data_IF_846704875448
#
_entry.id   IF_846704875448
#
_cell.length_a   1.000
_cell.length_b   1.000
_cell.length_c   1.000
_cell.angle_alpha   90.00
_cell.angle_beta   90.00
_cell.angle_gamma   90.00
#
_symmetry.space_group_name_H-M   'P 1'
#
loop_
_entity.id
_entity.type
_entity.pdbx_description
1 polymer ?
#
# COMPACT_ATOMS: atom_id res chain seq x y z
N UNK A 1 -3.77 -20.45 -17.20
CA UNK A 1 -3.09 -19.70 -17.48
C UNK A 1 -1.74 -19.12 -16.56
N UNK A 2 -0.76 -19.31 -16.74
CA UNK A 2 0.71 -18.93 -16.18
C UNK A 2 1.11 -17.54 -16.48
N UNK A 3 0.85 -16.38 -15.22
CA UNK A 3 1.38 -15.16 -16.17
C UNK A 3 2.86 -15.31 -15.65
N UNK A 4 3.65 -16.04 -16.30
CA UNK A 4 4.85 -15.99 -15.87
C UNK A 4 5.38 -14.74 -15.97
N UNK A 5 6.16 -13.85 -15.46
CA UNK A 5 7.71 -13.13 -15.41
C UNK A 5 7.81 -11.90 -14.60
N UNK A 6 7.62 -11.73 -13.39
CA UNK A 6 8.02 -10.68 -12.67
C UNK A 6 9.87 -11.10 -12.50
N UNK A 7 10.48 -11.60 -13.40
CA UNK A 7 11.57 -11.68 -13.49
C UNK A 7 12.57 -10.81 -13.63
N UNK A 8 12.99 -9.47 -12.85
CA UNK A 8 13.56 -8.96 -12.33
C UNK A 8 13.68 -7.74 -13.72
N UNK A 9 12.50 -6.64 -13.22
CA UNK A 9 13.20 -4.98 -13.83
C UNK A 9 13.92 -5.22 -12.71
N UNK A 10 15.08 -4.92 -13.22
CA UNK A 10 16.55 -4.38 -12.10
C UNK A 10 16.22 -2.79 -11.49
N UNK A 11 14.95 -2.30 -11.56
CA UNK A 11 14.61 -0.71 -11.79
C UNK A 11 13.32 -0.36 -10.99
N UNK A 12 12.57 -1.90 -10.21
CA UNK A 12 11.36 -1.84 -9.81
C UNK A 12 11.81 -1.59 -8.41
N UNK A 13 11.99 -0.82 -7.97
CA UNK A 13 12.21 0.15 -6.36
C UNK A 13 11.35 0.57 -6.01
N UNK A 14 10.67 0.20 -4.48
CA UNK A 14 9.86 1.48 -4.19
C UNK A 14 11.43 1.71 -3.71
N UNK A 15 11.36 3.05 -4.04
CA UNK A 15 12.71 3.82 -3.22
C UNK A 15 12.32 4.70 -2.30
N UNK A 16 10.64 5.08 -1.62
CA UNK A 16 10.17 5.22 -1.03
C UNK A 16 8.78 5.21 -0.61
N UNK A 17 8.23 5.42 0.80
CA UNK A 17 6.93 4.98 1.02
C UNK A 17 6.28 5.73 0.15
N UNK A 18 4.93 4.57 0.03
CA UNK A 18 3.74 5.26 -1.01
C UNK A 18 4.02 4.88 -2.17
N UNK A 19 5.47 5.12 -2.99
CA UNK A 19 6.03 3.76 -4.28
C UNK A 19 5.34 2.96 -4.29
N UNK A 20 3.75 3.19 -5.23
CA UNK A 20 3.41 1.93 -5.51
C UNK A 20 3.98 2.03 -7.34
N UNK A 21 3.74 0.52 -7.58
CA UNK A 21 4.16 -0.21 -8.42
C UNK A 21 3.20 -0.95 -9.57
N UNK A 22 2.72 -0.80 -10.62
CA UNK A 22 1.79 -1.46 -11.16
C UNK A 22 2.16 -1.83 -12.72
N UNK A 23 1.46 -2.63 -13.10
CA UNK A 23 1.48 -3.27 -14.48
C UNK A 23 0.12 -4.18 -15.01
N UNK A 24 -0.54 -3.30 -15.97
CA UNK A 24 -1.69 -4.19 -16.47
C UNK A 24 -1.16 -5.54 -17.14
N UNK A 25 -1.80 -6.48 -16.75
CA UNK A 25 -1.74 -7.96 -17.40
C UNK A 25 -2.82 -7.96 -18.66
N UNK A 26 -2.17 -8.46 -19.41
CA UNK A 26 -2.73 -8.37 -21.02
C UNK A 26 -3.07 -9.83 -20.57
N UNK A 27 -4.27 -10.25 -20.71
CA UNK A 27 -4.82 -11.91 -20.69
C UNK A 27 -5.22 -12.35 -22.32
N UNK A 28 -4.25 -13.23 -22.26
CA UNK A 28 -4.09 -13.91 -23.96
C UNK A 28 -5.19 -15.40 -23.80
N UNK A 29 -6.30 -15.37 -24.54
CA UNK A 29 -7.47 -16.65 -24.22
C UNK A 29 -8.73 -16.28 -23.32
N UNK A 30 -8.85 -17.41 -22.70
CA UNK A 30 -10.19 -17.53 -22.19
C UNK A 30 -10.09 -16.62 -20.84
N UNK A 31 -11.05 -16.68 -20.42
CA UNK A 31 -11.02 -15.86 -18.73
C UNK A 31 -10.49 -16.82 -17.58
N UNK A 32 -9.36 -16.63 -17.51
CA UNK A 32 -9.20 -17.32 -16.50
C UNK A 32 -9.81 -17.53 -14.99
N UNK A 33 -10.05 -18.70 -14.52
CA UNK A 33 -10.29 -19.16 -13.12
C UNK A 33 -9.40 -18.48 -11.44
N UNK A 34 -8.42 -18.02 -12.59
CA UNK A 34 -7.23 -17.94 -11.37
C UNK A 34 -5.96 -17.32 -11.87
N UNK A 35 -5.04 -16.35 -11.33
CA UNK A 35 -4.00 -15.37 -11.82
C UNK A 35 -2.93 -16.21 -10.86
N UNK A 36 -1.88 -16.98 -11.28
CA UNK A 36 -0.72 -17.32 -11.10
C UNK A 36 0.39 -16.45 -10.87
N UNK A 37 1.41 -15.81 -9.99
CA UNK A 37 2.55 -14.49 -10.18
C UNK A 37 2.95 -15.41 -9.73
N UNK A 38 4.50 -15.21 -9.63
CA UNK A 38 5.75 -15.39 -9.27
C UNK A 38 6.64 -13.98 -8.62
N UNK A 39 6.52 -13.76 -7.35
CA UNK A 39 7.54 -12.69 -6.81
C UNK A 39 9.09 -13.39 -6.40
N UNK A 40 10.21 -12.78 -6.79
CA UNK A 40 11.31 -13.07 -6.94
C UNK A 40 12.05 -11.87 -6.16
N UNK A 41 12.80 -12.31 -4.66
CA UNK A 41 13.04 -10.96 -4.08
C UNK A 41 14.36 -10.94 -4.09
N UNK A 42 15.11 -11.88 -5.03
CA UNK A 42 16.45 -11.85 -4.49
C UNK A 42 17.67 -10.83 -4.65
N UNK A 43 17.20 -10.20 -5.21
CA UNK A 43 18.15 -9.15 -5.97
C UNK A 43 17.89 -7.83 -4.82
N UNK A 44 17.44 -8.09 -3.87
CA UNK A 44 17.53 -7.41 -2.87
C UNK A 44 18.00 -7.44 -1.24
N UNK A 45 19.37 -8.43 -1.93
CA UNK A 45 20.60 -8.84 -1.15
C UNK A 45 21.62 -8.16 -1.10
N UNK A 46 21.48 -7.19 -1.83
CA UNK A 46 22.86 -6.44 -2.23
C UNK A 46 23.39 -5.28 -1.87
N UNK A 47 22.58 -4.40 -0.47
CA UNK A 47 23.04 -3.56 0.10
C UNK A 47 23.22 -3.63 1.58
N UNK A 48 21.99 -4.69 1.71
CA UNK A 48 21.86 -4.80 3.49
C UNK A 48 21.24 -6.74 4.06
N UNK A 49 21.58 -7.45 4.56
CA UNK A 49 22.21 -8.51 5.23
C UNK A 49 20.49 -8.58 5.90
N UNK A 50 19.51 -9.37 5.04
CA UNK A 50 18.03 -9.84 5.81
C UNK A 50 18.41 -10.78 6.86
N UNK A 51 17.81 -10.80 7.81
CA UNK A 51 17.67 -11.69 8.99
C UNK A 51 16.37 -12.49 8.89
N UNK A 52 15.33 -12.23 8.57
CA UNK A 52 13.73 -12.82 8.13
C UNK A 52 13.06 -12.38 7.46
N UNK A 53 12.69 -12.98 7.27
CA UNK A 53 10.98 -12.62 5.68
C UNK A 53 10.22 -13.19 6.14
N UNK A 54 9.00 -12.57 6.22
CA UNK A 54 7.61 -13.24 6.88
C UNK A 54 6.30 -13.15 5.24
N UNK A 55 5.43 -14.16 5.22
CA UNK A 55 4.57 -13.71 4.62
C UNK A 55 3.29 -14.09 4.96
N UNK A 56 2.31 -12.86 4.72
CA UNK A 56 0.80 -13.12 5.72
C UNK A 56 0.26 -13.11 4.65
N UNK A 57 -1.20 -13.49 4.96
CA UNK A 57 -1.78 -13.38 3.91
C UNK A 57 -3.59 -12.80 4.89
N UNK A 58 -3.44 -11.41 4.60
CA UNK A 58 -4.37 -10.44 5.61
C UNK A 58 -5.39 -10.44 6.39
N UNK A 59 -5.82 -11.65 6.13
CA UNK A 59 -6.58 -12.34 7.22
C UNK A 59 -7.40 -13.18 7.19
N UNK A 60 -6.64 -14.00 6.80
CA UNK A 60 -6.43 -15.74 7.37
C UNK A 60 -5.77 -15.58 8.93
N UNK A 61 -6.34 -15.54 9.96
CA UNK A 61 -5.83 -15.62 11.17
C UNK A 61 -4.95 -16.98 11.24
N UNK A 62 -4.38 -17.23 10.19
CA UNK A 62 -3.10 -18.22 10.36
C UNK A 62 -1.56 -17.79 10.35
N UNK A 63 -0.83 -18.31 11.43
CA UNK A 63 0.33 -17.86 11.73
C UNK A 63 1.03 -17.50 10.60
N UNK A 64 2.00 -16.01 10.32
CA UNK A 64 2.61 -15.97 8.59
C UNK A 64 3.83 -17.26 8.92
N UNK A 65 3.90 -17.61 7.95
CA UNK A 65 4.79 -18.22 7.56
C UNK A 65 6.28 -17.67 7.32
N UNK A 66 6.87 -17.96 8.43
CA UNK A 66 8.72 -17.53 8.05
C UNK A 66 9.18 -18.22 6.98
N UNK A 67 9.67 -16.87 6.15
CA UNK A 67 10.62 -17.61 4.85
C UNK A 67 11.86 -17.65 5.06
N UNK A 68 12.38 -18.57 5.39
CA UNK A 68 13.85 -18.00 5.79
C UNK A 68 14.56 -19.15 4.32
N UNK A 69 15.79 -18.54 3.58
CA UNK A 69 16.33 -18.98 2.62
C UNK A 69 15.82 -19.01 1.36
N UNK A 70 14.68 -18.83 1.40
CA UNK A 70 13.75 -18.98 -0.64
C UNK A 70 13.64 -16.78 -0.39
N UNK A 71 14.45 -17.07 -1.78
CA UNK A 71 13.49 -15.61 -2.09
C UNK A 71 13.08 -15.39 -3.18
N UNK A 72 12.08 -16.30 -3.49
CA UNK A 72 10.96 -16.08 -4.42
C UNK A 72 9.77 -17.21 -3.88
N UNK A 73 8.33 -16.79 -4.41
CA UNK A 73 7.25 -17.47 -4.35
C UNK A 73 5.75 -17.09 -5.20
N UNK A 74 5.13 -18.37 -5.06
CA UNK A 74 4.52 -18.19 -5.82
C UNK A 74 2.97 -17.93 -5.09
N UNK A 75 2.15 -16.84 -5.42
CA UNK A 75 1.01 -16.36 -5.35
C UNK A 75 -0.48 -17.02 -6.09
N UNK A 76 -1.46 -17.64 -6.24
CA UNK A 76 -2.95 -17.87 -6.66
C UNK A 76 -3.86 -17.16 -6.24
N UNK A 77 -4.26 -15.84 -6.81
CA UNK A 77 -5.19 -15.24 -6.95
C UNK A 77 -6.23 -15.85 -7.75
N UNK A 78 -7.68 -15.98 -6.82
CA UNK A 78 -8.66 -16.46 -7.85
C UNK A 78 -9.11 -15.24 -8.60
N UNK A 79 -9.80 -15.87 -9.67
CA UNK A 79 -10.52 -14.21 -10.64
C UNK A 79 -12.22 -14.84 -10.30
N UNK A 80 -12.89 -13.43 -10.03
CA UNK A 80 -14.29 -13.52 -10.36
C UNK A 80 -14.53 -12.68 -11.50
N UNK A 81 -15.43 -13.33 -12.79
CA UNK A 81 -16.14 -12.83 -13.64
C UNK A 81 -17.35 -12.73 -13.49
N UNK A 82 -17.97 -11.20 -13.85
CA UNK A 82 -19.40 -11.16 -14.08
C UNK A 82 -19.79 -10.45 -15.50
N UNK A 83 -21.13 -10.84 -15.72
CA UNK A 83 -21.49 -10.24 -17.20
C UNK A 83 -21.73 -8.57 -17.56
N UNK A 84 -20.92 -8.67 -18.53
CA UNK A 84 -20.88 -7.18 -18.32
C UNK A 84 -22.06 -6.40 -19.67
N UNK A 85 -21.99 -5.65 -19.75
CA UNK A 85 -22.99 -4.71 -21.18
C UNK A 85 -22.38 -5.68 -22.25
N UNK A 86 -23.08 -5.94 -23.10
CA UNK A 86 -23.18 -6.80 -24.11
C UNK A 86 -22.45 -8.38 -24.31
N UNK A 87 -22.64 -9.15 -22.83
CA UNK A 87 -22.47 -10.23 -23.09
C UNK A 87 -20.41 -9.94 -22.42
N UNK A 88 -20.28 -8.89 -22.54
CA UNK A 88 -18.43 -9.21 -22.06
C UNK A 88 -18.39 -9.69 -20.75
N UNK A 89 -17.34 -10.26 -20.46
CA UNK A 89 -17.32 -10.65 -19.61
C UNK A 89 -16.31 -9.33 -18.37
N UNK A 90 -16.97 -9.42 -17.43
CA UNK A 90 -16.08 -7.97 -16.77
C UNK A 90 -15.01 -8.76 -15.90
N UNK A 91 -14.08 -8.71 -15.36
CA UNK A 91 -13.52 -9.21 -14.31
C UNK A 91 -13.22 -8.13 -13.05
N UNK A 92 -13.04 -9.08 -11.80
CA UNK A 92 -13.24 -8.99 -10.44
C UNK A 92 -12.37 -9.84 -9.74
N UNK A 93 -11.59 -8.47 -8.95
CA UNK A 93 -11.05 -9.38 -7.55
C UNK A 93 -11.65 -8.72 -6.74
N UNK A 94 -12.30 -9.78 -5.95
CA UNK A 94 -12.44 -9.99 -4.28
C UNK A 94 -12.69 -11.09 -3.67
N UNK A 95 -11.92 -12.04 -3.43
CA UNK A 95 -12.27 -13.01 -2.03
C UNK A 95 -11.31 -12.09 -1.48
N UNK A 96 -11.20 -11.66 -0.15
CA UNK A 96 -10.84 -11.03 1.14
C UNK A 96 -9.98 -12.12 1.59
N UNK A 97 -8.56 -11.62 2.03
CA UNK A 97 -7.76 -12.69 2.25
C UNK A 97 -6.95 -13.88 1.01
N UNK A 98 -7.61 -13.63 0.00
CA UNK A 98 -6.88 -14.20 -1.24
C UNK A 98 -6.14 -13.65 -2.48
N UNK A 99 -6.49 -12.18 -2.35
CA UNK A 99 -6.09 -11.31 -3.58
C UNK A 99 -4.86 -11.07 -3.41
N UNK A 100 -4.26 -10.68 -1.57
CA UNK A 100 -3.03 -10.06 -1.54
C UNK A 100 -2.53 -10.75 -0.84
N UNK A 101 -1.13 -10.35 -0.58
CA UNK A 101 -0.14 -10.71 0.57
C UNK A 101 0.75 -9.62 1.09
N UNK A 102 0.60 -9.49 2.24
CA UNK A 102 1.79 -9.01 2.96
C UNK A 102 2.92 -9.82 3.17
N UNK A 103 4.06 -8.76 2.48
CA UNK A 103 6.05 -9.34 2.71
C UNK A 103 6.30 -8.25 3.62
N UNK A 104 6.94 -9.05 4.97
CA UNK A 104 7.71 -8.00 5.81
C UNK A 104 9.00 -8.69 5.71
N UNK A 105 9.80 -7.62 5.28
CA UNK A 105 11.40 -8.09 5.32
C UNK A 105 12.00 -7.19 6.45
N UNK A 106 12.56 -7.95 7.36
CA UNK A 106 13.78 -7.50 8.43
C UNK A 106 15.34 -7.66 8.26
N UNK A 107 15.50 -6.24 8.42
CA UNK A 107 16.89 -6.54 8.36
C UNK A 107 17.58 -6.57 9.44
N UNK A 108 19.34 -6.68 9.05
CA UNK A 108 20.33 -6.61 10.35
C UNK A 108 20.38 -5.45 11.53
N UNK A 109 20.17 -4.47 11.14
CA UNK A 109 20.14 -3.14 11.59
C UNK A 109 18.37 -3.05 12.49
N UNK A 110 17.86 -3.95 12.12
CA UNK A 110 16.12 -4.00 13.33
C UNK A 110 15.33 -3.16 12.27
N UNK A 111 15.80 -2.56 11.44
CA UNK A 111 14.68 -1.83 10.33
C UNK A 111 13.60 -3.01 9.42
N UNK A 112 12.94 -2.70 9.16
CA UNK A 112 11.81 -3.57 8.25
C UNK A 112 11.23 -2.37 7.38
N UNK A 113 10.93 -3.44 6.73
CA UNK A 113 9.53 -3.07 5.31
C UNK A 113 8.57 -3.71 5.52
N UNK A 114 7.26 -3.08 5.16
CA UNK A 114 6.00 -3.73 5.16
C UNK A 114 5.65 -3.30 3.65
N UNK A 115 5.00 -4.65 2.49
CA UNK A 115 4.93 -4.54 1.42
C UNK A 115 3.38 -5.07 0.99
N UNK A 116 2.66 -4.50 0.03
CA UNK A 116 1.17 -5.60 0.01
C UNK A 116 1.88 -5.56 -1.57
N UNK A 117 1.43 -7.38 -1.79
CA UNK A 117 1.33 -7.47 -2.83
C UNK A 117 0.07 -7.90 -3.39
N UNK A 118 -0.65 -7.84 -4.83
CA UNK A 118 -1.88 -7.93 -5.05
C UNK A 118 -2.19 -7.88 -6.76
N UNK A 119 -3.45 -8.37 -7.28
CA UNK A 119 -3.80 -8.22 -8.33
C UNK A 119 -5.13 -7.31 -7.96
N UNK A 120 -5.18 -6.58 -8.57
CA UNK A 120 -6.24 -5.14 -8.10
C UNK A 120 -7.28 -5.14 -9.95
N UNK A 121 -8.66 -4.88 -9.91
CA UNK A 121 -8.88 -4.93 -10.98
C UNK A 121 -9.76 -3.84 -11.16
N UNK A 122 -9.06 -3.06 -12.30
CA UNK A 122 -9.95 -1.51 -12.75
C UNK A 122 -10.09 -0.93 -14.24
N UNK A 123 -11.41 -0.75 -14.19
CA UNK A 123 -12.46 -0.66 -15.58
C UNK A 123 -12.07 -1.96 -16.53
N UNK A 124 -12.36 -2.80 -15.89
CA UNK A 124 -12.27 -4.21 -16.78
C UNK A 124 -10.70 -4.81 -17.08
N UNK A 125 -10.06 -4.36 -16.60
CA UNK A 125 -8.83 -4.47 -16.77
C UNK A 125 -8.08 -5.06 -15.35
N UNK A 126 -7.09 -6.42 -15.16
CA UNK A 126 -6.22 -6.63 -14.61
C UNK A 126 -4.98 -5.83 -14.25
N UNK A 127 -4.73 -5.83 -12.81
CA UNK A 127 -3.22 -5.20 -13.04
C UNK A 127 -2.71 -6.10 -11.42
N UNK A 128 -1.53 -6.19 -11.97
CA UNK A 128 -0.17 -6.68 -10.94
C UNK A 128 -0.21 -5.28 -10.04
N UNK A 129 -0.08 -5.12 -8.48
CA UNK A 129 0.29 -4.08 -7.80
C UNK A 129 1.35 -4.76 -6.82
N UNK A 130 2.21 -3.59 -6.49
CA UNK A 130 3.21 -3.35 -5.19
C UNK A 130 2.69 -2.30 -4.64
N UNK A 131 2.67 -2.35 -3.23
CA UNK A 131 3.12 -0.55 -2.52
C UNK A 131 3.87 -1.28 -1.20
N UNK A 132 4.80 -0.26 -1.08
CA UNK A 132 5.63 -0.34 0.11
C UNK A 132 4.58 0.65 0.69
N UNK A 133 3.82 -0.20 2.17
CA UNK A 133 2.97 -0.14 3.27
C UNK A 133 3.57 1.00 4.30
N UNK A 134 4.83 0.67 4.74
CA UNK A 134 5.80 0.98 5.50
C UNK A 134 7.06 0.91 5.75
N UNK A 135 7.92 1.82 5.69
CA UNK A 135 9.40 1.16 6.30
C UNK A 135 9.66 2.11 7.58
N UNK A 136 10.12 1.26 8.47
CA UNK A 136 9.99 1.48 10.04
C UNK A 136 11.67 0.39 10.46
N UNK A 137 11.76 1.06 11.94
CA UNK A 137 12.70 0.12 12.75
C UNK A 137 11.57 0.23 13.91
N UNK A 138 11.72 -1.00 14.39
CA UNK A 138 11.32 -1.37 15.81
C UNK A 138 12.84 -1.07 16.67
N UNK A 139 12.67 -0.30 17.81
CA UNK A 139 13.10 -0.13 18.83
C UNK A 139 12.76 -0.55 19.94
N UNK A 140 13.62 -0.96 21.04
CA UNK A 140 13.54 -1.22 22.20
C UNK A 140 13.09 -0.23 23.18
N UNK A 141 12.19 -0.37 24.03
CA UNK A 141 11.79 0.64 24.95
C UNK A 141 11.80 -0.31 26.30
N UNK A 142 11.59 0.83 27.10
CA UNK A 142 11.18 0.16 29.09
C UNK A 142 10.25 -0.51 29.05
N UNK A 143 9.73 -1.74 28.85
CA UNK A 143 9.07 -2.38 29.15
C UNK A 143 8.21 -2.92 27.67
N UNK A 144 8.84 -3.12 26.83
CA UNK A 144 8.69 -3.41 25.38
C UNK A 144 9.14 -2.63 24.09
N UNK A 145 8.29 -2.55 23.18
CA UNK A 145 9.28 -2.36 21.73
C UNK A 145 7.75 -1.39 20.98
N UNK A 146 8.42 -0.50 20.30
CA UNK A 146 8.19 0.83 19.76
C UNK A 146 8.26 0.48 18.50
N UNK A 147 7.94 1.06 17.11
CA UNK A 147 8.05 1.25 15.80
C UNK A 147 7.95 2.62 15.19
N UNK A 148 9.08 2.66 14.77
CA UNK A 148 9.14 4.24 14.38
C UNK A 148 9.36 4.01 12.83
N UNK A 149 9.00 5.73 12.41
CA UNK A 149 9.10 5.89 10.78
C UNK A 149 10.30 6.07 10.23
N UNK A 150 10.65 5.46 9.95
CA UNK A 150 11.78 5.78 8.74
C UNK A 150 11.97 6.78 7.56
N UNK A 151 10.60 6.96 7.21
CA UNK A 151 10.58 7.95 6.72
C UNK A 151 8.76 8.58 6.52
N UNK A 152 9.65 10.23 5.62
CA UNK A 152 8.02 11.39 6.35
C UNK A 152 7.33 10.44 5.99
N UNK A 153 6.51 9.91 4.88
CA UNK A 153 5.07 9.73 4.35
C UNK A 153 4.59 8.47 5.04
N UNK A 154 5.41 8.17 5.97
CA UNK A 154 5.14 7.54 7.33
C UNK A 154 4.74 8.15 8.86
N UNK A 155 5.05 9.23 8.87
CA UNK A 155 5.16 10.19 9.83
C UNK A 155 4.08 10.96 10.32
N UNK A 156 2.97 11.10 9.08
CA UNK A 156 2.16 12.40 9.00
C UNK A 156 1.19 12.28 10.24
N UNK A 157 0.60 13.19 10.96
CA UNK A 157 -0.26 13.65 12.41
C UNK A 157 -1.14 12.28 12.30
N UNK A 158 -1.44 11.66 13.26
CA UNK A 158 -2.54 10.58 13.52
C UNK A 158 -1.48 9.10 13.04
N UNK A 159 -1.05 9.39 12.55
CA UNK A 159 0.42 8.10 12.00
C UNK A 159 -0.02 7.33 13.44
N UNK A 160 -0.40 5.90 13.56
CA UNK A 160 -0.29 4.65 13.76
C UNK A 160 -0.35 3.69 13.45
N UNK A 161 0.68 3.06 13.22
CA UNK A 161 0.97 1.71 12.16
C UNK A 161 0.14 0.84 12.55
N UNK A 162 0.15 0.48 13.98
CA UNK A 162 -1.32 -0.10 14.52
C UNK A 162 -2.73 0.35 14.30
N UNK A 163 -2.95 1.74 14.35
CA UNK A 163 -4.23 2.37 14.22
C UNK A 163 -4.36 2.32 13.16
N UNK A 164 -3.71 2.17 11.68
CA UNK A 164 -3.70 2.33 10.53
C UNK A 164 -4.25 1.14 9.42
N UNK A 165 -2.92 0.16 10.28
CA UNK A 165 -3.26 -1.25 9.27
C UNK A 165 -3.61 -2.04 10.34
N UNK A 166 -4.29 -1.56 11.49
CA UNK A 166 -5.12 -3.01 12.49
C UNK A 166 -4.57 -4.03 12.87
N UNK A 167 -4.86 -5.11 12.61
CA UNK A 167 -4.03 -6.48 12.84
C UNK A 167 -2.73 -6.61 12.19
N UNK A 168 -2.73 -6.58 11.19
CA UNK A 168 -1.49 -6.99 10.05
C UNK A 168 -0.64 -5.83 10.57
N UNK A 169 -0.58 -4.70 11.25
CA UNK A 169 0.66 -3.87 12.35
C UNK A 169 0.63 -4.17 13.38
N UNK A 170 -0.23 -4.90 14.42
CA UNK A 170 0.36 -5.32 15.20
C UNK A 170 1.01 -6.66 15.42
N UNK A 171 0.57 -7.69 13.97
CA UNK A 171 1.88 -9.00 13.54
C UNK A 171 2.89 -8.42 13.25
N UNK A 172 2.79 -7.50 12.43
CA UNK A 172 4.31 -6.95 12.14
C UNK A 172 5.40 -6.57 13.15
N UNK A 173 4.82 -5.46 14.11
CA UNK A 173 5.09 -5.17 15.33
C UNK A 173 5.57 -6.16 16.50
N UNK A 174 5.11 -7.41 15.85
CA UNK A 174 5.29 -8.58 17.15
C UNK A 174 6.67 -9.18 16.37
N UNK A 175 6.89 -9.50 15.02
CA UNK A 175 7.61 -10.15 14.36
C UNK A 175 8.98 -9.67 14.11
N UNK A 176 9.14 -7.93 14.17
CA UNK A 176 10.14 -7.46 13.71
C UNK A 176 10.59 -7.34 15.21
N UNK A 177 9.74 -6.71 16.36
CA UNK A 177 10.34 -7.38 17.94
C UNK A 177 11.33 -8.77 18.52
N UNK A 178 10.96 -9.77 18.08
CA UNK A 178 11.26 -10.69 18.14
C UNK A 178 12.43 -11.00 17.35
N UNK A 179 12.75 -10.70 16.27
CA UNK A 179 13.78 -10.87 15.44
C UNK A 179 14.87 -9.93 16.18
N UNK A 180 14.28 -8.57 16.60
CA UNK A 180 15.15 -7.73 16.66
C UNK A 180 16.21 -8.18 18.39
N UNK A 181 15.60 -9.13 18.95
CA UNK A 181 15.85 -9.62 20.16
C UNK A 181 17.00 -10.70 19.71
N UNK A 182 17.02 -11.23 18.36
CA UNK A 182 18.26 -12.07 18.19
C UNK A 182 19.48 -11.37 17.73
N UNK A 183 19.36 -10.16 17.10
CA UNK A 183 20.23 -9.43 16.42
C UNK A 183 20.90 -8.31 17.03
N UNK A 184 20.34 -7.86 18.02
CA UNK A 184 20.86 -7.02 19.23
C UNK A 184 20.60 -5.46 18.23
N UNK A 185 19.82 -4.86 18.44
CA UNK A 185 20.15 -3.28 17.87
C UNK A 185 20.80 -2.76 18.47
N UNK A 186 22.40 -2.16 17.39
CA UNK A 186 22.95 -1.25 17.59
C UNK A 186 23.51 -0.18 17.94
N UNK A 187 21.90 0.62 17.54
CA UNK A 187 21.60 2.11 16.93
C UNK A 187 20.15 2.35 17.24
N UNK A 188 20.05 3.57 18.26
CA UNK A 188 18.84 4.30 17.94
C UNK A 188 18.88 5.00 17.14
N UNK A 189 17.85 5.30 15.39
CA UNK A 189 17.32 6.00 14.70
C UNK A 189 16.72 6.92 15.41
N UNK A 190 17.08 7.87 15.02
CA UNK A 190 15.51 8.98 15.53
C UNK A 190 14.67 8.98 14.36
N UNK A 191 13.36 9.35 14.79
CA UNK A 191 12.44 9.09 14.31
C UNK A 191 12.27 10.37 13.00
N UNK A 192 11.54 9.79 11.87
CA UNK A 192 11.02 10.89 11.05
C UNK A 192 10.38 11.74 11.21
N UNK A 193 10.65 13.09 10.70
CA UNK A 193 9.20 13.83 10.96
C UNK A 193 8.82 14.31 9.77
N UNK A 194 7.10 14.07 10.13
CA UNK A 194 6.26 14.73 8.46
C UNK A 194 7.03 15.86 8.16
N UNK A 195 7.64 16.01 6.84
CA UNK A 195 8.16 17.45 6.75
C UNK A 195 7.15 17.28 5.17
N UNK A 196 5.72 17.47 5.20
CA UNK A 196 5.28 18.04 3.34
C UNK A 196 5.91 18.78 2.67
N UNK A 197 5.38 18.36 1.53
CA UNK A 197 5.47 19.80 0.40
C UNK A 197 4.99 21.20 0.60
N UNK A 198 5.42 22.08 0.11
CA UNK A 198 4.68 23.07 -0.28
C UNK A 198 3.47 23.00 -1.20
N UNK A 199 3.04 23.32 -0.84
CA UNK A 199 1.28 23.20 -1.85
C UNK A 199 1.34 24.80 -2.86
N UNK A 200 1.19 24.99 -4.21
CA UNK A 200 0.70 25.54 -4.96
C UNK A 200 -0.60 26.25 -4.58
N UNK A 201 -0.96 27.48 -4.06
CA UNK A 201 -2.53 28.07 -4.50
C UNK A 201 -3.20 27.45 -6.01
N UNK A 202 -4.55 26.97 -5.68
CA UNK A 202 -5.28 26.42 -6.70
C UNK A 202 -5.68 27.71 -7.34
N UNK A 203 -6.26 27.36 -8.51
CA UNK A 203 -6.90 28.26 -9.64
C UNK A 203 -8.24 28.76 -9.61
N UNK A 204 -8.44 28.44 -8.32
CA UNK A 204 -9.93 29.19 -7.99
C UNK A 204 -10.28 28.88 -6.64
N UNK A 205 -10.70 29.92 -5.88
CA UNK A 205 -11.57 29.17 -4.11
C UNK A 205 -12.28 28.39 -4.23
N UNK A 206 -12.84 27.58 -5.05
CA UNK A 206 -13.45 26.53 -4.76
C UNK A 206 -12.42 25.29 -4.29
N UNK A 207 -11.55 25.35 -4.70
CA UNK A 207 -10.49 24.19 -4.40
C UNK A 207 -9.96 24.02 -3.13
N UNK A 208 -9.87 23.23 -2.42
CA UNK A 208 -8.86 22.89 -1.57
C UNK A 208 -7.37 22.58 -2.29
N UNK A 209 -6.40 22.53 -1.01
CA UNK A 209 -4.99 21.89 -1.66
C UNK A 209 -4.63 21.29 -0.28
N UNK A 210 -3.93 20.31 -0.43
CA UNK A 210 -3.35 19.56 0.33
C UNK A 210 -2.13 18.79 -0.04
N UNK A 211 -1.40 17.55 1.17
CA UNK A 211 -1.13 16.75 0.68
C UNK A 211 -1.67 15.18 1.02
N UNK A 212 -1.17 14.32 0.16
CA UNK A 212 -1.71 12.85 0.32
C UNK A 212 -0.90 11.99 1.64
N UNK A 213 -1.56 11.95 2.42
CA UNK A 213 -1.08 11.20 3.52
C UNK A 213 -0.92 9.87 3.52
N UNK A 214 -1.36 8.62 3.08
CA UNK A 214 -1.48 7.65 2.27
C UNK A 214 -2.72 7.41 0.92
N UNK A 215 -2.11 6.53 0.17
CA UNK A 215 -3.41 5.76 -0.77
C UNK A 215 -3.08 4.26 -1.04
N UNK A 216 -4.03 3.72 -0.68
CA UNK A 216 -3.55 2.11 -1.13
C UNK A 216 -4.46 1.33 -1.88
N UNK A 217 -3.64 1.54 -2.89
CA UNK A 217 -4.64 1.12 -4.52
C UNK A 217 -5.25 -0.08 -4.09
N UNK A 218 -5.25 -1.01 -3.25
CA UNK A 218 -5.68 -2.79 -3.31
C UNK A 218 -7.12 -2.50 -2.86
N UNK A 219 -7.55 -1.52 -1.60
CA UNK A 219 -8.41 -1.27 -1.58
C UNK A 219 -9.30 0.04 -2.39
N UNK A 220 -7.97 0.98 -2.81
CA UNK A 220 -8.46 1.95 -3.71
C UNK A 220 -9.07 3.65 -2.75
N UNK A 221 -8.48 3.33 -1.69
CA UNK A 221 -8.87 4.41 -0.34
C UNK A 221 -8.02 4.91 -0.07
N UNK A 222 -7.53 5.78 0.36
CA UNK A 222 -6.94 6.95 1.09
C UNK A 222 -7.35 7.76 1.99
N UNK A 223 -6.17 8.70 2.60
CA UNK A 223 -6.16 10.33 2.97
C UNK A 223 -5.47 11.05 2.79
N UNK A 224 -6.34 12.80 2.33
CA UNK A 224 -5.19 13.48 2.15
C UNK A 224 -5.70 14.46 3.55
N UNK A 225 -4.55 15.52 3.55
CA UNK A 225 -4.41 16.47 4.73
C UNK A 225 -4.60 17.34 3.88
N UNK A 226 -5.37 18.46 4.56
CA UNK A 226 -5.83 20.27 4.09
C UNK A 226 -5.16 20.82 4.87
N UNK A 227 -4.62 21.55 3.75
CA UNK A 227 -3.31 22.89 4.76
C UNK A 227 -4.15 23.91 5.65
N UNK A 228 -5.57 24.01 4.62
CA UNK A 228 -6.26 25.47 5.56
C UNK A 228 -7.07 25.04 6.86
N UNK A 229 -7.55 23.84 6.61
CA UNK A 229 -7.90 23.93 8.14
C UNK A 229 -7.55 22.85 8.39
N UNK A 230 -6.08 22.17 8.49
CA UNK A 230 -5.87 21.27 9.36
C UNK A 230 -7.10 19.84 9.81
N UNK A 231 -6.91 19.23 8.38
CA UNK A 231 -7.44 17.72 8.96
C UNK A 231 -7.43 17.11 8.04
N UNK A 232 -7.77 15.96 7.90
CA UNK A 232 -7.73 14.39 7.09
C UNK A 232 -8.99 14.41 6.64
N UNK A 233 -9.08 14.14 5.14
CA UNK A 233 -10.61 13.95 4.36
C UNK A 233 -9.76 12.41 3.64
N UNK A 234 -11.02 12.04 3.32
CA UNK A 234 -11.15 10.52 2.89
C UNK A 234 -11.22 10.78 1.32
N UNK A 235 -10.57 9.61 0.49
CA UNK A 235 -10.37 9.72 -0.79
C UNK A 235 -10.91 8.19 -1.38
N UNK A 236 -11.44 8.09 -2.35
CA UNK A 236 -12.17 6.98 -3.12
C UNK A 236 -11.09 6.87 -4.86
N UNK A 237 -10.65 6.21 -5.07
CA UNK A 237 -10.25 5.74 -6.00
C UNK A 237 -10.91 6.20 -7.61
N UNK A 238 -12.89 6.60 -7.05
CA UNK A 238 -13.00 6.80 -8.23
C UNK A 238 -12.95 8.70 -8.37
N UNK A 239 -12.75 9.14 -7.12
CA UNK A 239 -12.79 10.38 -7.29
C UNK A 239 -10.93 10.77 -7.73
N UNK A 240 -10.86 10.22 -8.36
CA UNK A 240 -9.00 10.45 -8.23
C UNK A 240 -8.80 10.90 -10.28
N UNK A 241 -8.33 12.07 -10.62
CA UNK A 241 -8.55 12.48 -11.82
C UNK A 241 -7.38 11.14 -12.59
N UNK A 242 -7.80 10.09 -14.03
CA UNK A 242 -6.80 8.99 -14.83
C UNK A 242 -6.27 9.58 -15.71
N UNK A 243 -4.81 9.77 -16.01
CA UNK A 243 -4.20 10.34 -17.02
C UNK A 243 -4.94 8.52 -17.58
N UNK A 244 -5.13 8.37 -19.37
CA UNK A 244 -5.55 7.67 -20.10
C UNK A 244 -6.22 6.09 -19.74
N UNK A 245 -6.92 5.91 -18.55
CA UNK A 245 -7.78 4.75 -18.25
C UNK A 245 -6.81 3.82 -17.79
N UNK A 246 -5.68 4.36 -17.00
CA UNK A 246 -4.59 3.50 -16.09
C UNK A 246 -5.25 3.37 -14.87
N UNK A 247 -4.18 2.73 -13.47
CA UNK A 247 -4.95 2.79 -12.37
C UNK A 247 -5.20 3.71 -11.49
N UNK A 248 -5.96 4.38 -11.13
CA UNK A 248 -5.84 5.76 -10.42
C UNK A 248 -5.15 4.90 -8.86
N UNK A 249 -3.97 5.61 -8.97
CA UNK A 249 -3.58 5.89 -7.77
C UNK A 249 -2.55 7.06 -7.16
N UNK A 250 -2.57 7.38 -5.54
CA UNK A 250 -1.80 8.57 -5.47
C UNK A 250 -0.53 8.06 -4.42
N UNK A 251 0.26 8.95 -4.58
CA UNK A 251 1.36 8.32 -4.39
C UNK A 251 1.45 9.64 -2.87
N UNK A 252 1.85 8.63 -1.50
CA UNK A 252 2.36 9.46 -0.50
C UNK A 252 3.12 10.96 -0.47
N UNK A 253 2.81 11.78 0.34
CA UNK A 253 3.84 13.07 0.43
C UNK A 253 3.63 14.03 -1.13
N UNK A 254 2.48 13.26 -1.86
CA UNK A 254 2.22 13.94 -3.08
C UNK A 254 1.14 15.77 -3.13
N UNK A 255 1.45 17.06 -3.26
CA UNK A 255 0.58 17.99 -3.12
C UNK A 255 -0.43 17.65 -4.41
N UNK A 256 -1.86 18.09 -3.97
CA UNK A 256 -3.06 17.83 -4.81
C UNK A 256 -3.83 18.89 -4.51
N UNK A 257 -4.61 19.36 -5.44
CA UNK A 257 -6.33 19.95 -5.35
C UNK A 257 -7.08 19.06 -5.48
N UNK A 258 -7.81 19.67 -4.53
CA UNK A 258 -9.37 19.05 -4.22
C UNK A 258 -10.80 19.52 -3.86
N UNK A 259 -11.60 18.79 -4.36
CA UNK A 259 -12.69 19.18 -3.83
C UNK A 259 -13.39 18.33 -2.70
N UNK A 260 -14.04 19.04 -1.88
CA UNK A 260 -14.83 18.44 -0.99
C UNK A 260 -16.08 18.20 -0.78
N UNK A 261 -16.75 17.02 -0.70
CA UNK A 261 -17.95 16.70 -0.88
C UNK A 261 -18.69 16.08 0.16
N UNK A 262 -19.62 16.37 1.20
CA UNK A 262 -20.79 15.44 2.09
C UNK A 262 -21.67 14.64 1.37
N UNK A 263 -21.06 14.28 0.09
CA UNK A 263 -22.15 13.65 -0.29
C UNK A 263 -21.50 11.84 -0.07
N UNK A 264 -22.27 11.44 0.45
CA UNK A 264 -21.88 9.72 0.89
C UNK A 264 -21.60 8.72 -0.76
N UNK A 265 -20.51 8.29 -0.44
CA UNK A 265 -20.25 6.94 -1.55
C UNK A 265 -21.16 5.94 -1.72
N UNK A 266 -21.88 6.25 -2.75
CA UNK A 266 -23.01 5.60 -2.91
C UNK A 266 -22.32 4.11 -3.64
N UNK A 267 -22.94 2.48 -2.74
CA UNK A 267 -22.43 1.50 -3.40
C UNK A 267 -21.76 0.68 -2.58
N UNK A 268 -21.26 0.76 -0.83
CA UNK A 268 -20.44 -0.33 0.00
C UNK A 268 -19.09 0.04 0.37
N UNK A 269 -18.36 0.18 0.93
CA UNK A 269 -18.65 -0.61 2.56
C UNK A 269 -18.28 0.04 3.67
N UNK A 270 -18.85 -0.27 5.21
CA UNK A 270 -18.40 0.48 6.39
C UNK A 270 -17.55 -0.47 6.83
N UNK A 271 -17.41 0.49 8.05
CA UNK A 271 -16.76 1.44 8.65
C UNK A 271 -15.54 2.02 8.80
N UNK A 272 -15.25 2.80 7.99
CA UNK A 272 -14.11 3.83 8.99
C UNK A 272 -14.83 5.34 9.96
N UNK A 273 -14.82 5.02 11.31
CA UNK A 273 -16.00 6.06 11.84
C UNK A 273 -15.78 7.04 11.13
N UNK A 274 -16.94 7.67 11.14
CA UNK A 274 -17.87 8.61 10.65
C UNK A 274 -16.80 9.32 9.61
N UNK A 275 -17.12 8.64 8.52
CA UNK A 275 -17.19 9.85 7.10
C UNK A 275 -17.90 10.99 7.07
N UNK A 276 -17.08 12.09 7.52
CA UNK A 276 -17.90 13.68 7.49
C UNK A 276 -17.99 13.96 6.19
N UNK A 277 -16.93 13.76 5.54
CA UNK A 277 -16.53 14.65 4.01
C UNK A 277 -15.76 13.81 3.32
N UNK A 278 -15.80 14.05 2.18
CA UNK A 278 -15.23 12.80 1.03
C UNK A 278 -14.20 13.80 0.17
N UNK A 279 -13.36 13.82 -0.24
CA UNK A 279 -12.76 14.44 -1.14
C UNK A 279 -12.40 13.93 -2.47
N UNK A 280 -12.57 14.81 -3.49
CA UNK A 280 -12.18 14.56 -5.12
C UNK A 280 -11.12 15.61 -5.64
N UNK A 281 -9.83 14.55 -5.52
CA UNK A 281 -8.61 14.59 -6.42
C UNK A 281 -8.96 15.20 -7.79
N UNK A 282 -8.83 15.86 -8.44
CA UNK A 282 -9.22 16.59 -9.69
C UNK A 282 -7.89 17.31 -10.35
N UNK A 283 -7.36 17.40 -9.63
CA UNK A 283 -5.38 17.69 -9.96
C UNK A 283 -4.24 17.55 -9.11
N UNK A 284 -3.43 16.82 -9.48
CA UNK A 284 -2.14 16.26 -8.97
C UNK A 284 -1.41 17.40 -9.29
N UNK A 285 -0.76 18.18 -8.37
CA UNK A 285 0.15 19.51 -8.78
C UNK A 285 1.49 18.83 -8.74
N UNK A 286 2.12 18.61 -9.68
CA UNK A 286 3.57 18.48 -9.72
C UNK A 286 4.50 19.18 -9.19
N UNK A 287 5.45 18.98 -8.20
CA UNK A 287 6.17 19.60 -7.26
C UNK A 287 7.33 20.32 -8.09
#
# INVERSE_FOLDING_TARGET
MTVSDFAGTRNAYSTSSGEAMWRKIMLTGRTPDKIIFTVDTSGREEDEPVVERFWFNARKEGEPKKVTGQTSFTMAVPVRWSQGYRGVDIPHTRETGKDNVDLLTIYKDGSFVQEEWSIVTWRGKFFQYVEKIFLGQAVKKRGGYDVVALEASNAYPGASFSGIWDQVGDLVTRYAAESIEKVMQKHKVPAVAWNPPEVPNPKSDQWHRGVVMYFNGVTGTGRVWDIEDQQSYFVHRKAVEEEHGDLPVLESMTAVHFLVSDAPVKGQLPPIEKIHSVASVVEIVAA
#
